data_IF_052283429452
#
_entry.id   IF_052283429452
#
_cell.length_a   1.000
_cell.length_b   1.000
_cell.length_c   1.000
_cell.angle_alpha   90.00
_cell.angle_beta   90.00
_cell.angle_gamma   90.00
#
_symmetry.space_group_name_H-M   'P 1'
#
loop_
_entity.id
_entity.type
_entity.pdbx_description
1 polymer ?
#
# COMPACT_ATOMS: atom_id res chain seq x y z
N UNK A 1 -18.90 -14.26 23.82
CA UNK A 1 -19.28 -13.72 22.81
C UNK A 1 -18.30 -12.53 22.62
N UNK A 2 -18.64 -11.38 22.76
CA UNK A 2 -18.41 -9.96 22.84
C UNK A 2 -17.13 -9.26 22.68
N UNK A 3 -16.47 -10.46 24.07
CA UNK A 3 -14.71 -9.98 24.24
C UNK A 3 -13.96 -10.14 22.52
N UNK A 4 -14.09 -11.31 22.59
CA UNK A 4 -12.98 -12.00 21.68
C UNK A 4 -13.56 -11.38 20.42
N UNK A 5 -14.43 -10.76 19.63
CA UNK A 5 -14.40 -10.37 18.56
C UNK A 5 -14.01 -8.61 18.71
N UNK A 6 -14.06 -8.17 19.74
CA UNK A 6 -13.27 -6.38 20.32
C UNK A 6 -11.69 -7.06 20.10
N UNK A 7 -11.39 -7.85 20.67
CA UNK A 7 -9.52 -8.44 20.57
C UNK A 7 -9.40 -8.84 19.35
N UNK A 8 -10.14 -9.13 18.40
CA UNK A 8 -9.99 -9.94 16.83
C UNK A 8 -10.05 -8.03 16.07
N UNK A 9 -10.84 -7.46 16.23
CA UNK A 9 -10.83 -6.10 15.61
C UNK A 9 -9.88 -5.34 15.94
N UNK A 10 -9.23 -5.04 17.38
CA UNK A 10 -7.85 -4.12 17.33
C UNK A 10 -6.58 -4.95 16.76
N UNK A 11 -6.57 -6.09 16.62
CA UNK A 11 -5.89 -6.89 16.38
C UNK A 11 -5.70 -6.52 14.95
N UNK A 12 -6.46 -6.46 14.19
CA UNK A 12 -7.12 -6.25 12.81
C UNK A 12 -6.62 -4.76 12.46
N UNK A 13 -6.87 -4.05 13.53
CA UNK A 13 -6.76 -2.68 13.58
C UNK A 13 -4.61 -2.63 13.40
N UNK A 14 -4.42 -2.83 14.62
CA UNK A 14 -2.83 -3.34 14.96
C UNK A 14 -2.32 -3.27 13.55
N UNK A 15 -2.46 -4.55 12.76
CA UNK A 15 -1.72 -5.37 11.92
C UNK A 15 -1.81 -4.46 10.57
N UNK A 16 -3.19 -3.52 10.87
CA UNK A 16 -3.13 -3.00 9.27
C UNK A 16 -2.17 -1.57 9.23
N UNK A 17 -2.46 -0.83 11.18
CA UNK A 17 -1.74 0.04 10.85
C UNK A 17 0.02 -0.53 10.37
N UNK A 18 0.35 -1.43 11.25
CA UNK A 18 2.16 -1.69 10.72
C UNK A 18 2.66 -2.24 9.53
N UNK A 19 1.27 -2.62 8.58
CA UNK A 19 1.37 -2.52 7.03
C UNK A 19 1.79 -1.43 6.05
N UNK A 20 1.25 -0.15 7.14
CA UNK A 20 1.27 1.32 6.45
C UNK A 20 2.81 1.48 6.61
N UNK A 21 3.08 1.26 8.39
CA UNK A 21 4.66 1.61 8.93
C UNK A 21 5.94 0.50 8.20
N UNK A 22 5.07 -0.62 7.33
CA UNK A 22 6.43 -1.98 6.88
C UNK A 22 7.53 -1.15 5.94
N UNK A 23 7.23 0.27 5.36
CA UNK A 23 7.96 0.38 3.89
C UNK A 23 9.13 1.61 3.93
N UNK A 24 9.79 1.50 5.22
CA UNK A 24 10.96 2.14 5.37
C UNK A 24 11.99 1.30 5.63
N UNK A 25 12.24 -0.09 5.12
CA UNK A 25 13.54 -0.73 5.57
C UNK A 25 15.10 -0.63 4.40
N UNK A 26 16.02 -0.20 5.12
CA UNK A 26 16.96 0.50 4.30
C UNK A 26 17.38 -1.27 3.97
N UNK A 27 17.28 -0.27 1.96
CA UNK A 27 18.16 -1.35 1.46
C UNK A 27 19.45 -1.90 1.76
N UNK A 28 19.81 -3.25 1.43
CA UNK A 28 21.31 -3.36 0.96
C UNK A 28 22.16 -2.54 0.44
N UNK A 29 23.30 -2.52 0.94
CA UNK A 29 24.41 -1.72 0.13
C UNK A 29 24.86 -1.81 -1.69
N UNK A 30 24.60 -3.03 -1.72
CA UNK A 30 24.59 -3.25 -3.53
C UNK A 30 23.27 -2.59 -4.36
N UNK A 31 21.98 -2.44 -3.24
CA UNK A 31 20.93 -1.72 -4.08
C UNK A 31 20.84 -0.20 -3.71
N UNK A 32 21.82 0.54 -3.10
CA UNK A 32 21.61 1.75 -2.23
C UNK A 32 21.20 2.83 -3.64
N UNK A 33 21.35 2.87 -4.72
CA UNK A 33 21.19 2.82 -6.06
C UNK A 33 19.15 3.58 -6.40
N UNK A 34 19.21 2.15 -5.96
CA UNK A 34 16.99 1.97 -5.75
C UNK A 34 16.77 2.46 -5.02
N UNK A 35 17.26 3.32 -3.77
CA UNK A 35 16.52 3.95 -2.56
C UNK A 35 15.29 4.62 -3.38
N UNK A 36 16.06 5.78 -4.50
CA UNK A 36 15.04 6.59 -5.05
C UNK A 36 13.67 6.48 -5.55
N UNK A 37 14.05 5.08 -6.47
CA UNK A 37 12.81 4.04 -6.72
C UNK A 37 11.90 3.28 -5.43
N UNK A 38 12.57 2.58 -4.46
CA UNK A 38 11.81 2.36 -3.75
C UNK A 38 11.03 3.33 -2.75
N UNK A 39 11.66 4.44 -2.83
CA UNK A 39 10.94 5.94 -2.01
C UNK A 39 9.38 6.50 -2.49
N UNK A 40 9.22 6.10 -4.13
CA UNK A 40 8.37 6.02 -4.63
C UNK A 40 7.37 4.66 -5.41
N UNK A 41 8.01 3.92 -5.05
CA UNK A 41 7.35 2.44 -4.81
C UNK A 41 5.76 2.59 -3.78
N UNK A 42 5.29 3.13 -3.22
CA UNK A 42 4.52 3.26 -2.30
C UNK A 42 3.03 3.99 -2.44
N UNK A 43 3.51 4.76 -4.10
CA UNK A 43 2.29 5.64 -4.91
C UNK A 43 1.82 4.96 -5.88
N UNK A 44 2.29 3.20 -6.14
CA UNK A 44 1.64 2.16 -6.92
C UNK A 44 0.57 2.17 -7.15
N UNK A 45 0.15 1.78 -5.48
CA UNK A 45 -1.64 1.45 -5.98
C UNK A 45 -2.36 2.59 -6.22
N UNK A 46 -1.76 3.95 -6.13
CA UNK A 46 -2.88 5.27 -6.49
C UNK A 46 -2.40 5.59 -8.27
N UNK A 47 -1.33 5.25 -8.62
CA UNK A 47 -1.26 5.42 -10.20
C UNK A 47 -2.49 3.88 -10.73
N UNK A 48 -2.45 3.07 -9.91
CA UNK A 48 -3.48 2.04 -10.88
C UNK A 48 -5.34 2.12 -10.36
N UNK A 49 -5.40 2.92 -9.60
CA UNK A 49 -6.84 3.92 -9.17
C UNK A 49 -6.68 4.58 -10.30
N UNK A 50 -6.13 5.58 -10.49
CA UNK A 50 -5.96 6.45 -11.80
C UNK A 50 -6.45 5.72 -13.12
N UNK A 51 -5.55 5.20 -13.17
CA UNK A 51 -5.48 3.85 -14.73
C UNK A 51 -6.74 3.62 -14.89
N UNK A 52 -7.62 3.38 -13.39
CA UNK A 52 -8.97 2.93 -14.17
C UNK A 52 -9.47 3.65 -14.84
N UNK A 53 -9.42 5.41 -14.33
CA UNK A 53 -10.12 6.24 -14.61
C UNK A 53 -9.87 6.57 -16.56
N UNK A 54 -8.13 6.33 -16.26
CA UNK A 54 -7.76 6.61 -17.84
C UNK A 54 -8.36 5.30 -19.31
N UNK A 55 -8.59 4.05 -18.07
CA UNK A 55 -8.78 2.98 -18.63
C UNK A 55 -10.53 3.60 -19.43
N UNK A 56 -11.34 4.02 -18.35
CA UNK A 56 -12.97 4.13 -18.67
C UNK A 56 -13.24 5.49 -19.68
N UNK A 57 -12.25 5.99 -19.47
CA UNK A 57 -11.64 7.11 -20.49
C UNK A 57 -11.66 6.66 -21.87
N UNK A 58 -10.63 6.24 -21.66
CA UNK A 58 -10.42 5.68 -23.11
C UNK A 58 -11.45 4.45 -24.27
N UNK A 59 -12.36 4.05 -23.30
CA UNK A 59 -13.81 3.16 -23.62
C UNK A 59 -14.96 4.06 -23.49
N UNK A 60 -14.62 5.36 -23.06
CA UNK A 60 -16.02 6.39 -23.67
C UNK A 60 -17.09 5.94 -22.18
N UNK A 61 -16.37 5.75 -20.87
CA UNK A 61 -17.14 5.09 -19.74
C UNK A 61 -18.76 4.66 -20.59
N UNK A 62 -18.13 3.58 -21.09
CA UNK A 62 -19.40 2.19 -21.29
C UNK A 62 -18.91 1.63 -20.62
#
# INVERSE_FOLDING_TARGET
>A
MQHIDFFICIQYSAFSIDSIHFFFAKLPESYAFLNQIVDVMPVIPLLFFLLAFVWQAAVSFR
#
